data_IF_355481157053
#
_entry.id   IF_355481157053
#
_cell.length_a   1.000
_cell.length_b   1.000
_cell.length_c   1.000
_cell.angle_alpha   90.00
_cell.angle_beta   90.00
_cell.angle_gamma   90.00
#
_symmetry.space_group_name_H-M   'P 1'
#
loop_
_entity.id
_entity.type
_entity.pdbx_description
1 polymer ?
#
# COMPACT_ATOMS: atom_id res chain seq x y z
N UNK A 1 0.91 -10.07 -9.94
CA UNK A 1 2.18 -9.29 -10.19
C UNK A 1 2.90 -9.93 -9.27
N UNK A 2 4.11 -10.83 -9.75
CA UNK A 2 5.17 -11.16 -9.01
C UNK A 2 6.04 -10.36 -7.81
N UNK A 3 5.46 -9.58 -7.49
CA UNK A 3 5.94 -8.86 -6.70
C UNK A 3 5.76 -9.02 -5.13
N UNK A 4 6.85 -8.62 -4.42
CA UNK A 4 6.15 -9.07 -2.77
C UNK A 4 4.97 -8.00 -2.45
N UNK A 5 3.98 -8.63 -1.47
CA UNK A 5 2.63 -7.82 -0.85
C UNK A 5 3.30 -6.71 -0.37
N UNK A 6 4.28 -6.40 0.90
CA UNK A 6 5.05 -5.40 1.25
C UNK A 6 5.24 -3.99 0.06
N UNK A 7 5.85 -4.53 -0.82
CA UNK A 7 6.43 -3.43 -2.03
C UNK A 7 5.23 -3.09 -2.73
N UNK A 8 4.40 -3.63 -2.83
CA UNK A 8 2.85 -3.39 -3.81
C UNK A 8 2.07 -2.30 -2.56
N UNK A 9 1.81 -2.93 -1.53
CA UNK A 9 1.23 -1.78 -0.98
C UNK A 9 2.27 -0.01 -0.35
N UNK A 10 3.62 -0.16 -0.33
CA UNK A 10 4.37 0.88 -0.86
C UNK A 10 4.14 1.65 -1.89
N UNK A 11 4.20 1.41 -3.04
CA UNK A 11 3.66 1.56 -4.48
C UNK A 11 2.60 1.72 -4.52
N UNK A 12 1.82 1.41 -3.94
CA UNK A 12 0.19 1.78 -3.98
C UNK A 12 -0.14 3.29 -3.15
N UNK A 13 0.47 3.18 -2.05
CA UNK A 13 0.49 3.89 -0.64
C UNK A 13 0.85 5.35 -1.56
N UNK A 14 2.04 5.36 -2.54
CA UNK A 14 2.32 6.28 -2.71
C UNK A 14 1.71 7.16 -4.09
N UNK A 15 0.80 6.47 -4.49
CA UNK A 15 -0.16 6.91 -5.53
C UNK A 15 -1.26 7.89 -4.30
N UNK A 16 -1.46 7.72 -3.26
CA UNK A 16 -2.80 7.69 -2.79
C UNK A 16 -2.89 9.38 -2.72
N UNK A 17 -3.99 10.23 -3.15
CA UNK A 17 -4.19 11.48 -2.38
C UNK A 17 -4.21 11.63 -1.20
N UNK A 18 -3.37 12.84 -0.34
CA UNK A 18 -2.83 13.45 1.08
C UNK A 18 -1.91 11.93 1.23
N UNK A 19 -1.58 10.72 1.11
CA UNK A 19 -0.16 10.84 1.56
C UNK A 19 0.89 11.21 0.93
N UNK A 20 1.61 12.50 2.15
CA UNK A 20 3.15 12.71 1.72
C UNK A 20 4.61 11.41 1.43
N UNK A 21 3.93 10.59 2.19
CA UNK A 21 5.35 9.48 2.72
C UNK A 21 4.79 8.18 3.46
N UNK A 22 4.82 7.15 2.70
CA UNK A 22 4.66 5.81 3.97
C UNK A 22 5.98 6.15 4.61
N UNK A 23 5.89 5.39 5.91
CA UNK A 23 6.78 5.22 7.11
C UNK A 23 7.12 3.71 6.75
N UNK A 24 8.18 3.41 6.93
CA UNK A 24 8.74 2.00 7.04
C UNK A 24 8.96 1.36 8.10
N UNK A 25 8.89 0.11 8.69
CA UNK A 25 9.61 0.10 10.03
C UNK A 25 10.53 -1.60 9.73
N UNK A 26 11.50 -2.08 8.44
CA UNK A 26 11.51 -2.83 8.69
C UNK A 26 13.09 -3.40 9.55
N UNK A 27 12.92 -4.96 9.85
CA UNK A 27 13.61 -5.62 10.66
C UNK A 27 15.08 -6.56 10.19
N UNK A 28 14.75 -6.66 8.74
CA UNK A 28 15.98 -7.13 8.21
C UNK A 28 17.06 -6.07 7.09
N UNK A 29 17.78 -6.27 6.42
CA UNK A 29 18.04 -5.25 5.46
C UNK A 29 17.20 -5.82 3.91
N UNK A 30 17.39 -6.85 3.92
CA UNK A 30 16.40 -7.36 2.88
C UNK A 30 14.90 -6.58 2.61
N UNK A 31 14.00 -6.60 3.91
CA UNK A 31 13.00 -5.52 4.21
C UNK A 31 13.29 -4.27 3.73
N UNK A 32 14.51 -3.34 4.18
CA UNK A 32 14.85 -1.96 3.76
C UNK A 32 14.81 -2.46 2.12
N UNK A 33 15.38 -2.73 1.63
CA UNK A 33 16.06 -2.91 -0.01
C UNK A 33 14.79 -2.93 -0.51
N UNK A 34 13.89 -3.82 -0.11
CA UNK A 34 12.75 -4.25 -0.35
C UNK A 34 11.89 -2.98 -0.54
N UNK A 35 11.81 -1.98 0.30
CA UNK A 35 10.58 -0.98 0.20
C UNK A 35 11.50 0.26 -0.34
N UNK A 36 12.80 -0.04 -0.57
CA UNK A 36 13.49 0.96 -1.57
C UNK A 36 13.18 0.80 -2.99
N UNK A 37 13.35 -0.60 -3.38
CA UNK A 37 12.72 -0.90 -4.90
C UNK A 37 11.05 -0.73 -5.19
N UNK A 38 10.57 -0.47 -4.05
CA UNK A 38 9.00 -0.24 -3.95
C UNK A 38 9.00 1.02 -5.00
N UNK A 39 9.97 2.06 -4.58
CA UNK A 39 9.60 3.56 -4.97
C UNK A 39 9.73 3.51 -6.39
N UNK A 40 10.20 2.78 -7.21
CA UNK A 40 10.66 2.44 -8.53
C UNK A 40 9.21 1.59 -9.01
N UNK A 41 8.35 1.29 -8.40
CA UNK A 41 6.87 0.29 -8.78
C UNK A 41 6.39 0.97 -9.23
N UNK A 42 5.81 0.82 -10.68
CA UNK A 42 4.87 2.00 -11.51
C UNK A 42 3.27 0.92 -11.22
N UNK A 43 2.24 0.70 -11.08
CA UNK A 43 0.84 0.15 -10.83
C UNK A 43 0.43 0.93 -11.88
N UNK A 44 -0.28 -0.46 -13.19
CA UNK A 44 -1.08 0.35 -13.83
C UNK A 44 -2.94 0.82 -13.71
N UNK A 45 -3.53 1.55 -13.75
CA UNK A 45 -4.63 1.88 -13.74
C UNK A 45 -5.62 0.47 -13.73
N UNK A 46 -5.41 -0.54 -14.01
CA UNK A 46 -6.20 -1.77 -14.01
C UNK A 46 -5.30 -2.30 -12.47
N UNK A 47 -4.60 -2.01 -12.12
CA UNK A 47 -4.10 -2.70 -11.21
C UNK A 47 -4.44 -1.91 -9.55
N UNK A 48 -4.36 -0.01 -10.35
CA UNK A 48 -4.78 0.26 -9.01
C UNK A 48 -6.71 0.69 -9.01
N UNK A 49 -7.55 -0.06 -10.11
CA UNK A 49 -8.82 -0.25 -9.85
C UNK A 49 -9.08 -1.49 -9.04
N UNK A 50 -8.33 -2.90 -9.75
CA UNK A 50 -8.52 -3.84 -8.36
C UNK A 50 -7.77 -3.79 -6.79
N UNK A 51 -6.94 -2.98 -6.61
CA UNK A 51 -6.65 -2.70 -5.22
C UNK A 51 -7.49 -1.67 -4.54
N UNK A 52 -8.25 -0.83 -5.03
CA UNK A 52 -9.49 -0.14 -4.79
C UNK A 52 -10.63 -0.68 -4.43
N UNK A 53 -11.10 -1.84 -5.62
CA UNK A 53 -12.04 -2.65 -5.04
C UNK A 53 -11.37 -3.68 -3.84
N UNK A 54 -10.56 -3.89 -3.42
CA UNK A 54 -10.35 -4.92 -2.29
C UNK A 54 -10.60 -4.22 -0.88
N UNK A 55 -9.33 -2.71 -0.91
CA UNK A 55 -9.49 -1.90 -0.14
C UNK A 55 -10.42 -1.00 -0.23
N UNK A 56 -11.80 -0.61 -0.20
CA UNK A 56 -12.63 0.39 -0.28
C UNK A 56 -12.11 1.66 0.62
N UNK A 57 -11.94 2.83 0.66
CA UNK A 57 -11.85 3.94 1.31
C UNK A 57 -12.28 3.64 3.01
N UNK A 58 -12.12 4.16 4.13
CA UNK A 58 -12.54 4.00 4.72
C UNK A 58 -14.18 4.45 5.02
N UNK A 59 -14.51 3.20 5.43
CA UNK A 59 -16.18 3.15 5.81
C UNK A 59 -16.09 3.40 7.20
N UNK A 60 -17.65 4.01 7.71
CA UNK A 60 -18.25 3.90 9.05
C UNK A 60 -17.69 2.57 9.71
N UNK A 61 -17.04 2.72 10.82
CA UNK A 61 -17.15 1.09 11.50
C UNK A 61 -18.15 0.92 11.91
N UNK A 62 -18.84 -0.66 11.52
CA UNK A 62 -19.94 -1.01 12.00
C UNK A 62 -20.12 -0.39 13.77
N UNK A 63 -21.16 0.11 13.84
CA UNK A 63 -22.02 0.30 15.16
C UNK A 63 -21.38 -0.46 16.59
N UNK A 64 -21.42 -1.66 16.38
CA UNK A 64 -21.02 -3.01 16.67
C UNK A 64 -19.75 -3.37 17.43
N UNK A 65 -18.91 -2.12 17.03
CA UNK A 65 -17.21 -2.29 17.61
C UNK A 65 -17.16 -0.82 18.01
N UNK A 66 -18.47 -0.15 18.02
CA UNK A 66 -18.09 1.55 18.08
C UNK A 66 -18.42 1.10 20.26
N UNK A 67 -17.21 0.96 21.08
CA UNK A 67 -17.51 0.97 22.30
C UNK A 67 -16.31 2.37 22.80
#
# INVERSE_FOLDING_TARGET
>A
MGLAPADVGIAWLLTRPGVTAPIIGPRTMAQFEGSLGATSITLEQAQLDRLDELFPGKQAAPMEYAW
#
